data_IF_596323102459
#
_entry.id   IF_596323102459
#
_cell.length_a   1.000
_cell.length_b   1.000
_cell.length_c   1.000
_cell.angle_alpha   90.00
_cell.angle_beta   90.00
_cell.angle_gamma   90.00
#
_symmetry.space_group_name_H-M   'P 1'
#
loop_
_entity.id
_entity.type
_entity.pdbx_description
1 polymer ?
2 branched ?
3 non-polymer ?
4 non-polymer ?
5 water ?
#
# COMPACT_ATOMS: atom_id res chain seq x y z
N UNK A 21 14.02 -32.32 -5.75
CA UNK A 21 14.06 -30.82 -5.78
C UNK A 21 12.80 -30.24 -5.14
N UNK A 22 12.84 -28.94 -4.85
CA UNK A 22 11.79 -28.34 -4.05
C UNK A 22 10.53 -28.24 -4.87
N UNK A 23 9.40 -28.27 -4.17
CA UNK A 23 8.11 -28.19 -4.82
C UNK A 23 7.27 -27.10 -4.14
N UNK A 24 6.42 -26.49 -4.93
CA UNK A 24 5.42 -25.55 -4.42
C UNK A 24 4.10 -25.95 -5.01
N UNK A 25 3.00 -25.72 -4.29
CA UNK A 25 1.69 -25.91 -4.87
C UNK A 25 0.97 -24.57 -4.85
N UNK A 26 0.34 -24.23 -5.98
CA UNK A 26 -0.57 -23.09 -6.01
C UNK A 26 -1.99 -23.68 -6.03
N UNK A 27 -2.85 -23.26 -5.08
CA UNK A 27 -4.22 -23.78 -5.00
C UNK A 27 -5.17 -22.70 -5.43
N UNK A 28 -5.61 -22.79 -6.67
CA UNK A 28 -6.50 -21.78 -7.23
C UNK A 28 -7.91 -21.74 -6.61
N UNK A 29 -8.29 -22.80 -5.89
CA UNK A 29 -9.57 -22.88 -5.22
C UNK A 29 -9.62 -22.25 -3.83
N UNK A 30 -8.47 -21.84 -3.30
CA UNK A 30 -8.39 -21.26 -1.93
C UNK A 30 -8.19 -19.73 -2.07
N UNK A 31 -9.30 -19.03 -2.29
CA UNK A 31 -9.19 -17.57 -2.50
C UNK A 31 -8.98 -16.79 -1.19
N UNK A 32 -8.11 -15.79 -1.23
CA UNK A 32 -7.81 -14.93 -0.11
C UNK A 32 -8.31 -13.49 -0.41
N UNK A 33 -7.51 -12.45 -0.22
CA UNK A 33 -7.98 -11.05 -0.31
C UNK A 33 -8.00 -10.58 -1.75
N UNK A 34 -8.99 -9.77 -2.12
CA UNK A 34 -9.03 -9.08 -3.39
C UNK A 34 -8.03 -7.91 -3.39
N UNK A 35 -7.18 -7.83 -4.41
CA UNK A 35 -6.20 -6.76 -4.50
C UNK A 35 -6.84 -5.42 -4.92
N UNK A 36 -6.57 -4.37 -4.17
CA UNK A 36 -6.98 -3.01 -4.53
C UNK A 36 -5.92 -2.29 -5.32
N UNK A 37 -4.68 -2.44 -4.93
CA UNK A 37 -3.55 -1.93 -5.70
C UNK A 37 -2.33 -1.49 -4.95
N UNK A 38 -1.48 -0.74 -5.66
CA UNK A 38 -0.13 -0.36 -5.23
C UNK A 38 0.14 1.09 -5.63
N UNK A 39 0.91 1.84 -4.83
CA UNK A 39 1.26 3.18 -5.26
C UNK A 39 2.13 3.95 -4.30
N UNK A 40 1.86 5.26 -4.14
CA UNK A 40 2.68 6.12 -3.26
C UNK A 40 2.10 7.52 -3.06
N UNK A 41 2.86 8.40 -2.36
CA UNK A 41 2.47 9.75 -1.91
C UNK A 41 2.93 10.88 -2.81
N UNK A 42 2.06 11.87 -3.04
CA UNK A 42 2.44 13.19 -3.59
C UNK A 42 2.21 14.26 -2.49
N UNK A 43 3.14 15.22 -2.33
CA UNK A 43 2.93 16.29 -1.33
C UNK A 43 3.49 17.62 -1.85
N UNK A 44 2.70 18.35 -2.61
CA UNK A 44 3.20 19.53 -3.32
C UNK A 44 3.39 20.83 -2.47
N UNK A 45 3.06 20.77 -1.19
CA UNK A 45 3.36 21.86 -0.25
C UNK A 45 4.74 21.65 0.39
N UNK A 46 5.04 20.44 0.84
CA UNK A 46 6.34 20.12 1.45
C UNK A 46 7.47 19.96 0.47
N UNK A 47 7.21 19.31 -0.68
CA UNK A 47 8.22 19.07 -1.70
C UNK A 47 7.61 19.50 -3.04
N UNK A 48 8.36 19.35 -4.11
CA UNK A 48 7.84 19.78 -5.42
C UNK A 48 6.79 18.77 -5.82
N UNK A 49 5.72 19.28 -6.42
CA UNK A 49 4.75 18.39 -7.09
C UNK A 49 5.45 17.46 -8.15
N UNK A 50 4.82 16.31 -8.46
CA UNK A 50 5.23 15.55 -9.64
C UNK A 50 5.07 16.46 -10.85
N UNK A 51 6.00 16.38 -11.80
CA UNK A 51 5.88 17.08 -13.08
C UNK A 51 4.87 16.32 -13.95
N UNK A 52 4.45 16.95 -15.04
CA UNK A 52 3.60 16.22 -16.03
C UNK A 52 4.16 14.79 -16.42
N UNK A 53 5.44 14.73 -16.73
CA UNK A 53 6.06 13.46 -17.15
C UNK A 53 6.10 12.43 -16.03
N UNK A 54 6.36 12.92 -14.81
CA UNK A 54 6.43 12.04 -13.65
C UNK A 54 5.08 11.40 -13.29
N UNK A 55 4.02 12.16 -13.48
CA UNK A 55 2.66 11.65 -13.28
C UNK A 55 2.45 10.40 -14.20
N UNK A 56 2.89 10.46 -15.43
CA UNK A 56 2.74 9.33 -16.36
C UNK A 56 3.67 8.17 -16.02
N UNK A 57 4.89 8.50 -15.64
CA UNK A 57 5.81 7.42 -15.20
C UNK A 57 5.21 6.63 -14.04
N UNK A 58 4.57 7.33 -13.09
CA UNK A 58 4.04 6.68 -11.88
C UNK A 58 2.80 5.83 -12.16
N UNK A 59 1.84 6.41 -12.88
CA UNK A 59 0.47 5.85 -12.98
C UNK A 59 0.13 5.19 -14.29
N UNK A 60 0.96 5.39 -15.32
CA UNK A 60 0.88 4.60 -16.57
C UNK A 60 1.36 3.17 -16.35
N UNK A 61 0.94 2.23 -17.22
CA UNK A 61 1.42 0.83 -17.14
C UNK A 61 2.07 0.36 -18.43
N UNK A 62 2.67 1.29 -19.17
CA UNK A 62 3.46 0.93 -20.33
C UNK A 62 4.89 0.65 -19.99
N UNK A 63 5.68 0.52 -21.06
CA UNK A 63 7.10 0.31 -20.93
C UNK A 63 7.76 1.46 -20.17
N UNK A 64 8.56 1.10 -19.18
CA UNK A 64 9.24 2.08 -18.35
C UNK A 64 8.34 2.90 -17.41
N UNK A 65 7.14 2.37 -17.13
CA UNK A 65 6.23 3.01 -16.20
C UNK A 65 5.91 2.02 -15.08
N UNK A 66 5.61 2.57 -13.91
CA UNK A 66 5.45 1.76 -12.69
C UNK A 66 4.12 1.02 -12.57
N UNK A 67 3.08 1.49 -13.23
CA UNK A 67 1.78 0.83 -13.18
C UNK A 67 1.09 1.01 -11.85
N UNK A 68 1.42 2.09 -11.11
CA UNK A 68 0.76 2.33 -9.84
C UNK A 68 -0.74 2.55 -10.04
N UNK A 69 -1.54 2.07 -9.06
CA UNK A 69 -2.99 2.19 -9.14
C UNK A 69 -3.60 2.91 -7.94
N UNK A 70 -2.77 3.40 -6.99
CA UNK A 70 -3.24 4.18 -5.85
C UNK A 70 -2.35 5.42 -5.68
N UNK A 71 -2.98 6.59 -5.54
CA UNK A 71 -2.30 7.83 -5.16
C UNK A 71 -2.78 8.23 -3.80
N UNK A 72 -1.84 8.53 -2.90
CA UNK A 72 -2.19 9.16 -1.63
C UNK A 72 -1.76 10.64 -1.61
N UNK A 73 -2.62 11.51 -1.05
CA UNK A 73 -2.40 12.99 -0.93
C UNK A 73 -2.70 13.45 0.48
N UNK A 74 -2.27 14.68 0.83
CA UNK A 74 -2.58 15.26 2.13
C UNK A 74 -3.75 16.26 2.07
N UNK A 75 -4.38 16.43 3.22
CA UNK A 75 -5.45 17.44 3.41
C UNK A 75 -4.82 18.61 4.18
N UNK A 76 -4.57 19.73 3.49
CA UNK A 76 -3.93 20.85 4.15
C UNK A 76 -4.87 21.53 5.18
N UNK A 77 -4.28 21.94 6.28
CA UNK A 77 -4.94 22.77 7.29
C UNK A 77 -5.38 24.15 6.80
N UNK A 78 -4.71 24.65 5.76
CA UNK A 78 -5.02 25.97 5.15
C UNK A 78 -5.68 25.69 3.83
N UNK A 79 -6.97 25.97 3.76
CA UNK A 79 -7.72 25.72 2.52
C UNK A 79 -7.17 26.49 1.28
N UNK A 80 -6.41 27.55 1.49
CA UNK A 80 -5.80 28.22 0.38
C UNK A 80 -4.69 27.37 -0.27
N UNK A 81 -4.24 26.28 0.34
CA UNK A 81 -3.32 25.33 -0.33
C UNK A 81 -3.97 24.14 -1.12
N UNK A 82 -5.27 23.92 -0.95
CA UNK A 82 -5.90 22.73 -1.55
C UNK A 82 -5.74 22.62 -3.08
N UNK A 83 -5.76 23.78 -3.74
CA UNK A 83 -5.61 23.85 -5.21
C UNK A 83 -4.33 23.20 -5.71
N UNK A 84 -3.30 23.18 -4.89
CA UNK A 84 -2.02 22.58 -5.30
C UNK A 84 -2.07 21.07 -5.54
N UNK A 85 -3.05 20.37 -4.95
CA UNK A 85 -3.17 18.88 -5.13
C UNK A 85 -3.80 18.42 -6.43
N UNK A 86 -4.51 19.33 -7.08
CA UNK A 86 -5.48 18.93 -8.09
C UNK A 86 -4.85 18.31 -9.34
N UNK A 87 -3.86 18.97 -9.94
CA UNK A 87 -3.28 18.48 -11.19
C UNK A 87 -2.80 17.02 -11.12
N UNK A 88 -2.03 16.69 -10.09
CA UNK A 88 -1.50 15.32 -9.98
C UNK A 88 -2.63 14.31 -9.65
N UNK A 89 -3.56 14.70 -8.78
CA UNK A 89 -4.66 13.78 -8.42
C UNK A 89 -5.56 13.49 -9.64
N UNK A 90 -5.81 14.54 -10.43
CA UNK A 90 -6.62 14.36 -11.63
C UNK A 90 -5.93 13.45 -12.62
N UNK A 91 -4.62 13.67 -12.82
CA UNK A 91 -3.90 12.81 -13.79
C UNK A 91 -3.90 11.33 -13.38
N UNK A 92 -3.72 11.07 -12.09
CA UNK A 92 -3.67 9.71 -11.60
C UNK A 92 -4.99 9.01 -11.87
N UNK A 93 -6.08 9.72 -11.61
CA UNK A 93 -7.42 9.16 -11.87
C UNK A 93 -7.60 8.89 -13.36
N UNK A 94 -7.19 9.84 -14.20
CA UNK A 94 -7.28 9.59 -15.66
C UNK A 94 -6.53 8.32 -16.13
N UNK A 95 -5.43 8.00 -15.47
CA UNK A 95 -4.66 6.81 -15.79
C UNK A 95 -5.12 5.53 -15.08
N UNK A 96 -6.20 5.62 -14.34
CA UNK A 96 -6.86 4.43 -13.75
C UNK A 96 -6.68 4.25 -12.26
N UNK A 97 -6.08 5.21 -11.57
CA UNK A 97 -5.84 5.05 -10.15
C UNK A 97 -7.02 5.47 -9.30
N UNK A 98 -6.97 5.11 -8.02
CA UNK A 98 -7.86 5.68 -7.00
C UNK A 98 -7.03 6.57 -6.10
N UNK A 99 -7.67 7.49 -5.37
CA UNK A 99 -6.97 8.51 -4.57
C UNK A 99 -7.53 8.45 -3.13
N UNK A 100 -6.64 8.38 -2.16
CA UNK A 100 -7.02 8.53 -0.75
C UNK A 100 -6.29 9.75 -0.15
N UNK A 101 -6.92 10.45 0.79
CA UNK A 101 -6.33 11.69 1.36
C UNK A 101 -6.22 11.55 2.87
N UNK A 102 -5.11 12.00 3.42
CA UNK A 102 -4.93 12.05 4.83
C UNK A 102 -4.56 13.45 5.37
N UNK A 103 -5.16 13.87 6.52
CA UNK A 103 -4.81 15.16 7.17
C UNK A 103 -3.68 14.96 8.17
N UNK A 104 -2.82 15.96 8.32
CA UNK A 104 -1.81 15.99 9.38
C UNK A 104 -2.21 16.86 10.57
N UNK A 105 -2.83 18.02 10.30
CA UNK A 105 -3.39 18.87 11.37
C UNK A 105 -4.72 19.46 10.98
N UNK A 106 -5.58 19.69 11.94
CA UNK A 106 -6.75 20.54 11.66
C UNK A 106 -6.36 22.02 11.46
N UNK A 107 -7.29 22.84 10.92
CA UNK A 107 -7.09 24.29 10.97
C UNK A 107 -6.78 24.81 12.37
N UNK A 108 -5.96 25.87 12.45
CA UNK A 108 -5.40 26.29 13.74
C UNK A 108 -6.43 26.79 14.72
N UNK A 109 -7.52 27.32 14.25
CA UNK A 109 -8.58 27.75 15.16
C UNK A 109 -9.31 26.55 15.86
N UNK A 110 -9.06 25.31 15.44
CA UNK A 110 -9.67 24.09 16.03
C UNK A 110 -8.73 23.34 16.97
N UNK A 111 -7.49 23.82 17.04
CA UNK A 111 -6.39 23.15 17.71
C UNK A 111 -6.24 23.75 19.11
N UNK A 112 -5.92 22.90 20.06
CA UNK A 112 -5.41 23.38 21.32
C UNK A 112 -4.12 22.66 21.63
N UNK A 113 -3.40 23.23 22.58
CA UNK A 113 -2.14 22.54 22.97
C UNK A 113 -2.32 21.87 24.32
N UNK A 114 -1.49 20.89 24.57
CA UNK A 114 -1.42 20.17 25.78
C UNK A 114 -0.01 19.59 25.97
N UNK A 115 0.23 19.10 27.19
CA UNK A 115 1.50 18.47 27.55
C UNK A 115 1.31 16.93 27.47
N UNK A 116 2.12 16.27 26.64
CA UNK A 116 2.12 14.81 26.39
C UNK A 116 3.44 14.15 26.86
N UNK A 117 3.33 13.22 27.81
CA UNK A 117 4.52 12.53 28.31
C UNK A 117 5.61 13.56 28.73
N UNK A 118 5.22 14.69 29.27
CA UNK A 118 6.15 15.76 29.71
C UNK A 118 6.61 16.76 28.64
N UNK A 119 6.19 16.56 27.41
CA UNK A 119 6.61 17.43 26.30
C UNK A 119 5.47 18.46 26.09
N UNK A 120 5.74 19.78 26.28
CA UNK A 120 4.67 20.80 26.15
C UNK A 120 4.37 21.18 24.70
N UNK A 121 3.33 22.00 24.55
CA UNK A 121 2.95 22.61 23.29
C UNK A 121 2.64 21.59 22.16
N UNK A 122 2.17 20.39 22.54
CA UNK A 122 1.72 19.37 21.59
C UNK A 122 0.31 19.66 21.14
N UNK A 123 -0.01 19.24 19.94
CA UNK A 123 -1.31 19.57 19.35
C UNK A 123 -2.31 18.44 19.45
N UNK A 124 -3.55 18.82 19.79
CA UNK A 124 -4.66 17.91 19.62
C UNK A 124 -5.89 18.70 19.09
N UNK A 125 -6.80 17.98 18.49
CA UNK A 125 -8.07 18.59 18.08
C UNK A 125 -8.92 18.89 19.33
N UNK A 126 -9.37 20.13 19.47
CA UNK A 126 -10.29 20.49 20.59
C UNK A 126 -11.54 19.60 20.54
N UNK A 127 -11.92 19.05 21.66
CA UNK A 127 -13.10 18.16 21.65
C UNK A 127 -14.35 18.89 21.21
N UNK A 128 -14.47 20.16 21.63
CA UNK A 128 -15.60 20.99 21.26
C UNK A 128 -15.58 21.39 19.78
N UNK A 129 -14.54 21.00 19.04
CA UNK A 129 -14.46 21.25 17.61
C UNK A 129 -14.53 19.96 16.75
N UNK A 130 -14.87 18.79 17.32
CA UNK A 130 -14.99 17.55 16.49
C UNK A 130 -15.95 17.74 15.33
N UNK A 131 -17.08 18.42 15.60
CA UNK A 131 -18.03 18.63 14.55
C UNK A 131 -17.52 19.61 13.50
N UNK A 132 -16.78 20.63 13.93
CA UNK A 132 -16.16 21.56 12.98
C UNK A 132 -15.10 20.85 12.10
N UNK A 133 -14.38 19.87 12.67
CA UNK A 133 -13.37 19.10 11.94
C UNK A 133 -13.98 18.22 10.85
N UNK A 134 -15.10 17.60 11.19
CA UNK A 134 -15.89 16.90 10.16
C UNK A 134 -16.20 17.85 9.00
N UNK A 135 -16.61 19.06 9.32
CA UNK A 135 -16.97 20.02 8.27
C UNK A 135 -15.77 20.41 7.42
N UNK A 136 -14.59 20.54 8.06
CA UNK A 136 -13.36 20.77 7.32
C UNK A 136 -13.00 19.60 6.36
N UNK A 137 -13.08 18.36 6.84
CA UNK A 137 -12.84 17.19 5.96
C UNK A 137 -13.86 17.13 4.85
N UNK A 138 -15.13 17.38 5.18
CA UNK A 138 -16.14 17.38 4.14
C UNK A 138 -15.94 18.48 3.11
N UNK A 139 -15.48 19.66 3.55
CA UNK A 139 -15.19 20.81 2.67
C UNK A 139 -14.07 20.40 1.70
N UNK A 140 -13.08 19.64 2.19
CA UNK A 140 -11.99 19.10 1.29
C UNK A 140 -12.52 18.10 0.29
N UNK A 141 -13.33 17.15 0.79
CA UNK A 141 -13.98 16.19 -0.10
C UNK A 141 -14.76 16.93 -1.21
N UNK A 142 -15.54 17.94 -0.82
CA UNK A 142 -16.39 18.65 -1.79
C UNK A 142 -15.54 19.50 -2.74
N UNK A 143 -14.47 20.10 -2.21
CA UNK A 143 -13.55 20.88 -3.06
C UNK A 143 -12.88 19.99 -4.12
N UNK A 144 -12.41 18.82 -3.70
CA UNK A 144 -11.76 17.92 -4.66
C UNK A 144 -12.78 17.36 -5.68
N UNK A 145 -13.99 17.05 -5.22
CA UNK A 145 -15.06 16.58 -6.11
C UNK A 145 -15.42 17.62 -7.17
N UNK A 146 -15.47 18.88 -6.78
CA UNK A 146 -15.74 20.00 -7.68
C UNK A 146 -14.63 20.15 -8.73
N UNK A 147 -13.43 19.66 -8.41
CA UNK A 147 -12.26 19.67 -9.30
C UNK A 147 -11.95 18.33 -9.95
N UNK A 148 -12.94 17.44 -10.03
CA UNK A 148 -12.79 16.15 -10.74
C UNK A 148 -12.06 15.03 -10.05
N UNK A 149 -11.86 15.19 -8.72
CA UNK A 149 -11.20 14.22 -7.94
C UNK A 149 -12.21 13.65 -6.92
N UNK A 150 -12.77 12.49 -7.24
CA UNK A 150 -13.66 11.73 -6.36
C UNK A 150 -12.80 10.83 -5.46
N UNK A 151 -12.56 11.28 -4.24
CA UNK A 151 -11.71 10.52 -3.33
C UNK A 151 -12.30 9.13 -3.01
N UNK A 152 -11.47 8.09 -3.03
CA UNK A 152 -11.90 6.74 -2.65
C UNK A 152 -12.12 6.70 -1.11
N UNK A 153 -11.29 7.46 -0.37
CA UNK A 153 -11.31 7.44 1.06
C UNK A 153 -10.57 8.64 1.64
N UNK A 154 -10.97 9.02 2.86
CA UNK A 154 -10.32 10.09 3.63
C UNK A 154 -10.03 9.56 5.03
N UNK A 155 -8.87 9.92 5.53
CA UNK A 155 -8.43 9.43 6.84
C UNK A 155 -8.77 10.45 7.94
N UNK A 156 -8.96 9.96 9.16
CA UNK A 156 -9.17 10.82 10.32
C UNK A 156 -7.86 11.56 10.63
N UNK A 157 -6.74 10.85 10.49
CA UNK A 157 -5.45 11.37 10.91
C UNK A 157 -4.30 10.51 10.41
N UNK A 158 -3.30 11.15 9.87
CA UNK A 158 -2.02 10.45 9.61
C UNK A 158 -1.26 10.22 10.86
N UNK A 159 -0.98 8.97 11.21
CA UNK A 159 -0.08 8.67 12.33
C UNK A 159 -0.44 9.42 13.60
N UNK A 160 -1.66 9.19 14.11
CA UNK A 160 -2.13 9.78 15.36
C UNK A 160 -1.25 9.42 16.54
N UNK A 161 -0.50 8.31 16.42
CA UNK A 161 0.35 7.77 17.48
C UNK A 161 1.83 8.03 17.25
N UNK A 162 2.14 8.96 16.33
CA UNK A 162 3.52 9.39 16.09
C UNK A 162 3.55 10.88 15.72
N UNK A 163 2.88 11.71 16.50
CA UNK A 163 2.50 13.10 16.08
C UNK A 163 3.32 14.23 16.71
N UNK A 164 4.56 13.96 17.01
CA UNK A 164 5.47 14.96 17.54
C UNK A 164 5.44 16.25 16.68
N UNK A 165 5.27 16.10 15.38
CA UNK A 165 5.27 17.26 14.47
C UNK A 165 3.92 17.56 13.86
N UNK A 166 2.87 16.94 14.38
CA UNK A 166 1.51 17.19 13.91
C UNK A 166 0.50 17.00 15.06
N UNK A 167 -0.67 16.40 14.79
CA UNK A 167 -1.77 16.33 15.75
C UNK A 167 -1.93 14.92 16.29
N UNK A 168 -1.80 14.82 17.62
CA UNK A 168 -1.95 13.54 18.31
C UNK A 168 -3.42 13.17 18.58
N UNK A 169 -3.74 11.88 18.48
CA UNK A 169 -4.99 11.33 18.99
C UNK A 169 -4.66 10.09 19.80
N UNK A 170 -5.17 10.05 21.00
CA UNK A 170 -5.11 8.81 21.77
C UNK A 170 -6.01 7.72 21.14
N UNK A 171 -5.82 6.45 21.54
CA UNK A 171 -6.78 5.44 21.06
C UNK A 171 -8.24 5.75 21.42
N UNK A 172 -8.46 6.35 22.58
CA UNK A 172 -9.80 6.70 23.03
C UNK A 172 -10.38 7.90 22.26
N UNK A 173 -9.55 8.91 21.99
CA UNK A 173 -9.99 10.09 21.22
C UNK A 173 -10.36 9.67 19.80
N UNK A 174 -9.49 8.85 19.18
CA UNK A 174 -9.78 8.20 17.90
C UNK A 174 -11.11 7.40 17.95
N UNK A 175 -11.29 6.57 18.99
CA UNK A 175 -12.48 5.81 19.12
C UNK A 175 -13.71 6.73 19.21
N UNK A 176 -13.67 7.74 20.07
CA UNK A 176 -14.83 8.62 20.27
C UNK A 176 -15.18 9.36 18.98
N UNK A 177 -14.16 9.79 18.23
CA UNK A 177 -14.40 10.40 16.92
C UNK A 177 -15.05 9.40 15.94
N UNK A 178 -14.49 8.20 15.88
CA UNK A 178 -15.04 7.11 15.05
C UNK A 178 -16.44 6.74 15.42
N UNK A 179 -16.71 6.68 16.71
CA UNK A 179 -18.04 6.28 17.18
C UNK A 179 -19.07 7.38 17.03
N UNK A 180 -18.71 8.63 17.36
CA UNK A 180 -19.69 9.72 17.52
C UNK A 180 -19.76 10.68 16.35
N UNK A 181 -18.70 10.77 15.54
CA UNK A 181 -18.59 11.80 14.46
C UNK A 181 -18.34 11.27 13.07
N UNK A 182 -17.62 10.16 12.91
CA UNK A 182 -17.14 9.72 11.62
C UNK A 182 -18.23 9.29 10.68
N UNK A 183 -19.42 8.92 11.21
CA UNK A 183 -20.60 8.71 10.37
C UNK A 183 -21.01 9.91 9.51
N UNK A 184 -20.64 11.11 9.91
CA UNK A 184 -21.00 12.35 9.18
C UNK A 184 -20.05 12.71 8.02
N UNK A 185 -18.99 11.93 7.87
CA UNK A 185 -18.02 12.16 6.80
C UNK A 185 -18.57 11.61 5.51
N UNK A 186 -18.55 12.44 4.49
CA UNK A 186 -19.15 12.12 3.21
C UNK A 186 -18.19 11.37 2.31
N UNK A 187 -17.58 10.32 2.78
CA UNK A 187 -16.61 9.55 1.99
C UNK A 187 -16.39 8.21 2.73
N UNK A 188 -15.66 7.27 2.15
CA UNK A 188 -15.17 6.13 2.96
C UNK A 188 -14.21 6.64 4.01
N UNK A 189 -14.32 6.10 5.22
CA UNK A 189 -13.49 6.53 6.33
C UNK A 189 -12.38 5.51 6.56
N UNK A 190 -11.16 6.02 6.54
CA UNK A 190 -9.96 5.26 6.82
C UNK A 190 -9.45 5.63 8.20
N UNK A 191 -9.11 4.61 8.99
CA UNK A 191 -8.51 4.83 10.26
C UNK A 191 -7.77 3.53 10.67
N UNK A 192 -6.85 3.60 11.61
CA UNK A 192 -6.35 4.83 12.24
C UNK A 192 -4.99 5.27 11.71
N UNK A 193 -4.42 4.56 10.72
CA UNK A 193 -3.11 4.87 10.17
C UNK A 193 -2.03 4.97 11.23
N UNK A 194 -1.97 3.93 12.09
CA UNK A 194 -0.90 3.83 13.05
C UNK A 194 0.44 3.74 12.33
N UNK A 195 1.46 4.41 12.86
CA UNK A 195 2.75 4.43 12.17
C UNK A 195 3.39 3.02 11.99
N UNK A 196 3.01 2.07 12.85
CA UNK A 196 3.66 0.75 12.89
C UNK A 196 2.61 -0.39 12.94
N UNK A 197 1.39 -0.12 12.55
CA UNK A 197 0.31 -1.13 12.63
C UNK A 197 0.11 -1.59 14.06
N UNK A 198 0.15 -0.61 14.97
CA UNK A 198 -0.03 -0.95 16.39
C UNK A 198 -1.51 -1.25 16.68
N UNK A 199 -1.78 -2.46 17.20
CA UNK A 199 -3.17 -2.92 17.31
C UNK A 199 -3.92 -2.14 18.39
N UNK A 200 -3.21 -1.51 19.31
CA UNK A 200 -3.92 -0.70 20.31
C UNK A 200 -4.68 0.52 19.76
N UNK A 201 -4.26 1.02 18.59
CA UNK A 201 -4.97 2.11 17.92
C UNK A 201 -6.20 1.70 17.18
N UNK A 202 -6.23 0.43 16.73
CA UNK A 202 -7.32 -0.14 15.94
C UNK A 202 -8.25 -1.07 16.72
N UNK A 203 -7.77 -1.81 17.69
CA UNK A 203 -8.63 -2.72 18.47
C UNK A 203 -9.94 -2.03 18.98
N UNK A 204 -9.86 -0.76 19.51
CA UNK A 204 -11.10 -0.15 20.04
C UNK A 204 -12.17 0.05 18.96
N UNK A 205 -11.74 0.39 17.76
CA UNK A 205 -12.67 0.58 16.66
C UNK A 205 -13.33 -0.78 16.31
N UNK A 206 -12.52 -1.85 16.20
CA UNK A 206 -13.05 -3.16 15.80
C UNK A 206 -13.97 -3.78 16.84
N UNK A 207 -13.76 -3.43 18.10
CA UNK A 207 -14.57 -3.92 19.20
C UNK A 207 -15.83 -3.10 19.56
N UNK A 208 -16.03 -1.93 18.96
CA UNK A 208 -17.19 -1.10 19.23
C UNK A 208 -18.10 -1.14 17.99
N UNK A 209 -19.37 -1.60 18.17
CA UNK A 209 -20.15 -1.79 16.93
C UNK A 209 -20.41 -0.52 16.14
N UNK A 210 -20.62 0.63 16.81
CA UNK A 210 -20.85 1.91 16.12
C UNK A 210 -19.63 2.42 15.38
N UNK A 211 -18.50 2.36 16.05
CA UNK A 211 -17.24 2.76 15.42
C UNK A 211 -16.90 1.87 14.23
N UNK A 212 -17.04 0.57 14.42
CA UNK A 212 -16.77 -0.41 13.34
C UNK A 212 -17.70 -0.16 12.16
N UNK A 213 -18.96 0.11 12.44
CA UNK A 213 -19.88 0.44 11.38
C UNK A 213 -19.45 1.71 10.62
N UNK A 214 -18.87 2.70 11.30
CA UNK A 214 -18.46 3.95 10.64
C UNK A 214 -17.14 3.79 9.87
N UNK A 215 -16.35 2.79 10.23
CA UNK A 215 -15.14 2.46 9.48
C UNK A 215 -15.44 1.85 8.12
N UNK A 216 -14.62 2.19 7.14
CA UNK A 216 -14.63 1.48 5.85
C UNK A 216 -13.32 0.78 5.49
N UNK A 217 -12.23 1.43 5.82
CA UNK A 217 -10.88 0.92 5.52
C UNK A 217 -10.03 0.98 6.76
N UNK A 218 -9.52 -0.15 7.16
CA UNK A 218 -8.51 -0.22 8.21
C UNK A 218 -7.20 0.12 7.53
N UNK A 219 -6.64 1.30 7.85
CA UNK A 219 -5.38 1.72 7.28
C UNK A 219 -4.26 1.58 8.28
N UNK A 220 -3.09 1.17 7.82
CA UNK A 220 -1.92 0.96 8.70
C UNK A 220 -0.64 1.34 7.95
N UNK A 221 0.32 1.91 8.66
CA UNK A 221 1.69 2.07 8.11
C UNK A 221 2.60 0.96 8.63
N UNK A 222 3.78 0.78 7.98
CA UNK A 222 4.62 -0.40 8.22
C UNK A 222 5.99 -0.04 8.74
N UNK A 223 6.18 1.17 9.35
CA UNK A 223 7.51 1.64 9.80
C UNK A 223 7.94 0.85 11.02
N UNK A 224 8.88 -0.07 10.81
CA UNK A 224 9.29 -0.95 11.88
C UNK A 224 8.40 -2.17 12.11
N UNK A 225 7.45 -2.48 11.23
CA UNK A 225 6.51 -3.57 11.47
C UNK A 225 7.12 -4.93 11.05
N UNK A 226 7.26 -5.84 12.00
CA UNK A 226 7.85 -7.18 11.71
C UNK A 226 6.84 -8.15 11.16
N UNK A 227 7.33 -9.25 10.55
CA UNK A 227 6.44 -10.28 9.97
C UNK A 227 5.49 -10.85 10.98
N UNK A 228 5.94 -11.08 12.19
CA UNK A 228 5.04 -11.64 13.23
C UNK A 228 3.91 -10.67 13.62
N UNK A 229 4.03 -9.37 13.27
CA UNK A 229 2.99 -8.36 13.59
C UNK A 229 2.12 -8.00 12.42
N UNK A 230 2.30 -8.73 11.32
CA UNK A 230 1.48 -8.56 10.13
C UNK A 230 0.12 -9.25 10.16
N UNK A 231 0.02 -10.46 10.73
CA UNK A 231 -1.34 -11.02 10.85
C UNK A 231 -2.15 -10.22 11.85
N UNK A 232 -3.46 -10.25 11.75
CA UNK A 232 -4.34 -9.52 12.71
C UNK A 232 -5.61 -10.31 12.91
N UNK A 233 -5.54 -11.29 13.86
CA UNK A 233 -6.69 -12.14 14.15
C UNK A 233 -8.00 -11.40 14.41
N UNK A 234 -7.98 -10.26 15.12
CA UNK A 234 -9.21 -9.53 15.42
C UNK A 234 -9.85 -9.01 14.15
N UNK A 235 -9.03 -8.52 13.22
CA UNK A 235 -9.54 -8.09 11.96
C UNK A 235 -10.08 -9.27 11.14
N UNK A 236 -9.43 -10.44 11.17
CA UNK A 236 -10.01 -11.64 10.51
C UNK A 236 -11.37 -12.04 11.12
N UNK A 237 -11.59 -11.80 12.42
CA UNK A 237 -12.85 -12.10 13.10
C UNK A 237 -13.92 -11.05 12.86
N UNK A 238 -13.56 -9.74 12.90
CA UNK A 238 -14.53 -8.59 12.94
C UNK A 238 -14.63 -7.77 11.67
N UNK A 239 -13.68 -8.00 10.76
CA UNK A 239 -13.46 -7.16 9.63
C UNK A 239 -14.26 -7.43 8.41
N UNK A 240 -15.30 -8.27 8.51
CA UNK A 240 -16.12 -8.48 7.30
C UNK A 240 -16.66 -7.15 6.69
N UNK A 241 -16.51 -6.99 5.37
CA UNK A 241 -16.92 -5.81 4.65
C UNK A 241 -15.98 -4.60 4.76
N UNK A 242 -14.87 -4.73 5.49
CA UNK A 242 -13.90 -3.64 5.61
C UNK A 242 -12.68 -3.97 4.79
N UNK A 243 -12.06 -2.95 4.21
CA UNK A 243 -10.83 -3.17 3.46
C UNK A 243 -9.67 -3.02 4.39
N UNK A 244 -8.51 -3.47 3.90
CA UNK A 244 -7.28 -3.50 4.70
C UNK A 244 -6.14 -2.97 3.84
N UNK A 245 -5.64 -1.77 4.15
CA UNK A 245 -4.66 -1.05 3.31
C UNK A 245 -3.43 -0.70 4.11
N UNK A 246 -2.26 -0.95 3.53
CA UNK A 246 -1.00 -0.49 4.04
C UNK A 246 -0.66 0.83 3.27
N UNK A 247 -0.88 1.96 3.97
CA UNK A 247 -0.89 3.31 3.34
C UNK A 247 0.37 4.14 3.39
N UNK A 248 1.43 3.69 4.06
CA UNK A 248 2.69 4.35 3.96
C UNK A 248 3.80 3.49 4.49
N UNK A 249 4.92 3.49 3.76
CA UNK A 249 6.17 2.97 4.24
C UNK A 249 7.28 3.39 3.30
N UNK A 250 8.50 3.31 3.81
CA UNK A 250 9.68 3.14 2.90
C UNK A 250 10.51 2.07 3.58
N UNK A 251 11.23 1.30 2.76
CA UNK A 251 12.06 0.18 3.25
C UNK A 251 13.26 -0.03 2.32
N UNK A 252 14.40 -0.43 2.85
CA UNK A 252 14.64 -0.71 4.27
C UNK A 252 15.10 0.58 5.02
N UNK A 253 15.23 1.71 4.31
CA UNK A 253 15.65 2.98 4.93
C UNK A 253 15.28 4.15 4.02
N UNK A 254 15.50 5.38 4.50
CA UNK A 254 15.33 6.59 3.65
C UNK A 254 16.69 7.29 3.42
N UNK A 255 17.73 6.49 3.28
CA UNK A 255 19.07 6.99 3.05
C UNK A 255 19.10 7.80 1.73
N UNK A 256 19.78 8.96 1.74
CA UNK A 256 19.98 9.77 0.55
C UNK A 256 20.59 8.93 -0.56
N UNK A 257 20.03 9.05 -1.75
CA UNK A 257 20.53 8.40 -2.93
C UNK A 257 20.71 6.87 -2.86
N UNK A 258 19.77 6.24 -2.18
CA UNK A 258 19.83 4.76 -1.90
C UNK A 258 19.00 3.86 -2.82
N UNK A 259 18.20 4.48 -3.70
CA UNK A 259 17.15 3.73 -4.37
C UNK A 259 17.64 2.62 -5.32
N UNK A 260 18.86 2.74 -5.84
CA UNK A 260 19.44 1.71 -6.76
C UNK A 260 20.37 0.70 -6.06
N UNK A 261 20.52 0.80 -4.78
CA UNK A 261 21.44 -0.12 -4.02
C UNK A 261 20.94 -1.57 -4.11
N UNK A 262 21.84 -2.50 -4.43
CA UNK A 262 21.55 -3.95 -4.65
C UNK A 262 22.52 -4.80 -3.83
N UNK A 263 22.08 -5.83 -3.09
CA UNK A 263 20.74 -6.40 -3.13
C UNK A 263 19.75 -5.83 -2.09
N UNK A 264 20.07 -4.66 -1.51
CA UNK A 264 19.18 -3.99 -0.55
C UNK A 264 17.77 -3.83 -1.11
N UNK A 265 17.68 -3.44 -2.38
CA UNK A 265 16.35 -3.25 -2.97
C UNK A 265 15.44 -4.51 -2.89
N UNK A 266 16.02 -5.72 -2.79
CA UNK A 266 15.17 -6.96 -2.68
C UNK A 266 14.30 -6.91 -1.43
N UNK A 267 14.68 -6.08 -0.44
CA UNK A 267 13.84 -5.92 0.79
C UNK A 267 12.48 -5.30 0.50
N UNK A 268 12.43 -4.49 -0.53
CA UNK A 268 11.14 -3.90 -0.96
C UNK A 268 10.18 -5.04 -1.40
N UNK A 269 10.67 -5.94 -2.30
CA UNK A 269 9.86 -7.08 -2.75
C UNK A 269 9.46 -8.00 -1.62
N UNK A 270 10.40 -8.28 -0.73
CA UNK A 270 10.10 -9.11 0.38
C UNK A 270 9.02 -8.45 1.29
N UNK A 271 9.08 -7.14 1.51
CA UNK A 271 8.08 -6.45 2.37
C UNK A 271 6.71 -6.47 1.75
N UNK A 272 6.66 -6.33 0.43
CA UNK A 272 5.41 -6.47 -0.29
C UNK A 272 4.85 -7.92 -0.23
N UNK A 273 5.71 -8.92 -0.48
CA UNK A 273 5.29 -10.33 -0.34
C UNK A 273 4.70 -10.56 1.06
N UNK A 274 5.40 -10.05 2.06
CA UNK A 274 4.93 -10.21 3.45
C UNK A 274 3.59 -9.51 3.69
N UNK A 275 3.46 -8.27 3.20
CA UNK A 275 2.20 -7.53 3.33
C UNK A 275 1.06 -8.38 2.75
N UNK A 276 1.29 -8.96 1.57
CA UNK A 276 0.24 -9.69 0.88
C UNK A 276 -0.09 -11.04 1.50
N UNK A 277 0.95 -11.82 1.84
CA UNK A 277 0.79 -13.21 2.26
C UNK A 277 0.64 -13.40 3.77
N UNK A 278 1.36 -12.60 4.55
CA UNK A 278 1.32 -12.68 6.01
C UNK A 278 0.26 -11.69 6.56
N UNK A 279 0.12 -10.54 5.94
CA UNK A 279 -0.85 -9.55 6.40
C UNK A 279 -2.21 -9.54 5.73
N UNK A 280 -2.32 -10.24 4.61
CA UNK A 280 -3.53 -10.25 3.80
C UNK A 280 -3.92 -8.82 3.35
N UNK A 281 -2.93 -7.94 3.20
CA UNK A 281 -3.23 -6.54 2.74
C UNK A 281 -3.71 -6.47 1.30
N UNK A 282 -4.68 -5.57 1.05
CA UNK A 282 -5.24 -5.36 -0.24
C UNK A 282 -4.53 -4.23 -1.00
N UNK A 283 -3.81 -3.35 -0.31
CA UNK A 283 -3.15 -2.18 -0.94
C UNK A 283 -1.82 -2.03 -0.25
N UNK A 284 -0.78 -1.60 -1.01
CA UNK A 284 0.51 -1.31 -0.48
C UNK A 284 0.97 0.02 -1.11
N UNK A 285 1.15 1.03 -0.28
CA UNK A 285 1.42 2.44 -0.72
C UNK A 285 2.71 2.96 -0.09
N UNK A 286 3.66 3.26 -0.93
CA UNK A 286 4.89 3.93 -0.52
C UNK A 286 4.67 5.38 0.00
N UNK A 287 5.70 5.91 0.68
CA UNK A 287 5.81 7.36 0.92
C UNK A 287 6.05 8.12 -0.43
N UNK A 288 6.84 9.22 -0.42
CA UNK A 288 6.98 10.04 -1.59
C UNK A 288 7.35 9.19 -2.81
N UNK A 289 6.59 9.33 -3.87
CA UNK A 289 6.84 8.59 -5.12
C UNK A 289 8.24 8.96 -5.70
N UNK A 290 8.50 10.28 -5.75
CA UNK A 290 9.71 10.83 -6.34
C UNK A 290 10.60 11.28 -5.20
N UNK A 291 11.70 10.57 -4.99
CA UNK A 291 12.66 10.94 -3.92
C UNK A 291 13.91 10.09 -4.10
N UNK A 292 15.03 10.50 -3.49
CA UNK A 292 16.28 9.75 -3.80
C UNK A 292 16.34 8.28 -3.23
N UNK A 293 15.38 7.96 -2.36
CA UNK A 293 15.18 6.59 -1.76
C UNK A 293 13.87 5.94 -2.16
N UNK A 294 13.16 6.54 -3.12
CA UNK A 294 11.87 6.10 -3.53
C UNK A 294 11.85 5.32 -4.84
N UNK A 295 10.65 4.95 -5.29
CA UNK A 295 10.55 4.14 -6.51
C UNK A 295 10.90 4.92 -7.78
N UNK A 296 10.78 6.27 -7.72
CA UNK A 296 11.16 7.15 -8.81
C UNK A 296 12.28 8.06 -8.30
N UNK A 297 13.38 8.06 -9.04
CA UNK A 297 14.53 8.92 -8.74
C UNK A 297 14.25 10.40 -9.06
N UNK A 298 15.07 11.32 -8.51
CA UNK A 298 14.88 12.76 -8.80
C UNK A 298 15.04 13.08 -10.29
N UNK A 299 15.71 12.24 -11.05
CA UNK A 299 15.77 12.43 -12.48
C UNK A 299 14.57 11.89 -13.26
N UNK A 300 13.58 11.39 -12.55
CA UNK A 300 12.37 10.87 -13.19
C UNK A 300 12.42 9.43 -13.67
N UNK A 301 13.52 8.72 -13.46
CA UNK A 301 13.66 7.32 -13.93
C UNK A 301 13.28 6.38 -12.78
N UNK A 302 12.98 5.13 -13.11
CA UNK A 302 12.63 4.16 -12.12
C UNK A 302 13.88 3.59 -11.46
N UNK A 303 13.82 3.50 -10.13
CA UNK A 303 14.92 2.92 -9.35
C UNK A 303 14.83 1.40 -9.22
N UNK A 304 15.89 0.76 -8.72
CA UNK A 304 15.76 -0.67 -8.37
C UNK A 304 14.62 -0.93 -7.38
N UNK A 305 14.43 -0.05 -6.40
CA UNK A 305 13.28 -0.18 -5.48
C UNK A 305 11.96 -0.08 -6.21
N UNK A 306 11.91 0.83 -7.20
CA UNK A 306 10.77 0.92 -8.08
C UNK A 306 10.47 -0.33 -8.88
N UNK A 307 11.53 -0.99 -9.41
CA UNK A 307 11.33 -2.24 -10.16
C UNK A 307 10.81 -3.37 -9.25
N UNK A 308 11.25 -3.37 -8.02
CA UNK A 308 10.70 -4.32 -7.05
C UNK A 308 9.18 -4.14 -6.91
N UNK A 309 8.74 -2.88 -6.77
CA UNK A 309 7.32 -2.59 -6.68
C UNK A 309 6.61 -2.99 -7.95
N UNK A 310 7.26 -2.71 -9.07
CA UNK A 310 6.70 -2.99 -10.39
C UNK A 310 6.42 -4.51 -10.64
N UNK A 311 7.25 -5.40 -10.07
CA UNK A 311 6.99 -6.84 -10.20
C UNK A 311 5.61 -7.26 -9.70
N UNK A 312 5.07 -6.50 -8.75
CA UNK A 312 3.68 -6.61 -8.30
C UNK A 312 2.76 -5.66 -9.08
N UNK A 313 3.08 -4.36 -9.07
CA UNK A 313 2.11 -3.35 -9.52
C UNK A 313 1.77 -3.48 -11.00
N UNK A 314 2.73 -3.82 -11.86
CA UNK A 314 2.49 -3.92 -13.27
C UNK A 314 1.68 -5.15 -13.71
N UNK A 315 1.67 -6.18 -12.87
CA UNK A 315 1.11 -7.49 -13.20
C UNK A 315 -0.07 -7.98 -12.33
N UNK A 316 -0.02 -7.73 -11.03
CA UNK A 316 -1.14 -8.05 -10.13
C UNK A 316 -2.08 -6.80 -10.12
N UNK A 317 -3.07 -6.82 -10.99
CA UNK A 317 -3.90 -5.63 -11.22
C UNK A 317 -5.08 -5.60 -10.26
N UNK A 318 -5.68 -4.40 -10.03
CA UNK A 318 -6.81 -4.30 -9.12
C UNK A 318 -7.93 -5.29 -9.54
N UNK A 319 -8.45 -6.01 -8.55
CA UNK A 319 -9.52 -7.00 -8.71
C UNK A 319 -9.02 -8.44 -8.81
N UNK A 320 -7.74 -8.64 -9.10
CA UNK A 320 -7.17 -10.02 -8.94
C UNK A 320 -7.31 -10.41 -7.49
N UNK A 321 -7.36 -11.72 -7.23
CA UNK A 321 -7.56 -12.22 -5.91
C UNK A 321 -6.34 -13.08 -5.53
N UNK A 322 -5.76 -12.82 -4.39
CA UNK A 322 -4.66 -13.66 -3.92
C UNK A 322 -5.21 -15.08 -3.67
N UNK A 323 -4.40 -16.13 -3.94
CA UNK A 323 -4.81 -17.51 -3.62
C UNK A 323 -3.74 -18.18 -2.75
N UNK A 324 -4.13 -19.22 -2.02
CA UNK A 324 -3.17 -19.92 -1.19
C UNK A 324 -2.09 -20.60 -2.07
N UNK A 325 -0.84 -20.46 -1.67
CA UNK A 325 0.25 -21.06 -2.38
C UNK A 325 1.39 -21.24 -1.40
N UNK A 326 2.23 -22.23 -1.67
CA UNK A 326 3.37 -22.53 -0.80
C UNK A 326 4.20 -21.25 -0.70
N UNK A 327 4.25 -20.62 0.45
CA UNK A 327 4.83 -19.23 0.51
C UNK A 327 6.33 -19.21 0.50
N UNK A 328 6.94 -20.30 0.98
CA UNK A 328 8.39 -20.31 1.19
C UNK A 328 8.91 -21.75 0.89
N UNK A 329 8.90 -22.16 -0.37
CA UNK A 329 9.11 -23.60 -0.77
C UNK A 329 10.48 -24.18 -0.52
N UNK A 330 11.45 -23.30 -0.43
CA UNK A 330 12.83 -23.66 -0.07
C UNK A 330 13.47 -22.39 0.55
N UNK A 331 14.56 -22.62 1.28
CA UNK A 331 15.22 -21.51 1.98
C UNK A 331 15.53 -20.35 0.98
N UNK A 332 15.17 -19.13 1.37
CA UNK A 332 15.41 -17.86 0.63
C UNK A 332 14.56 -17.68 -0.60
N UNK A 333 13.53 -18.53 -0.79
CA UNK A 333 12.64 -18.39 -1.96
C UNK A 333 11.23 -18.13 -1.42
N UNK A 334 10.59 -17.10 -1.97
CA UNK A 334 9.27 -16.64 -1.48
C UNK A 334 8.37 -16.55 -2.67
N UNK A 335 7.15 -17.08 -2.55
CA UNK A 335 6.22 -17.19 -3.65
C UNK A 335 4.88 -16.62 -3.18
N UNK A 336 4.28 -15.79 -4.03
CA UNK A 336 2.87 -15.44 -3.88
C UNK A 336 2.21 -15.62 -5.24
N UNK A 337 0.91 -15.80 -5.23
CA UNK A 337 0.15 -16.08 -6.45
C UNK A 337 -1.24 -15.45 -6.35
N UNK A 338 -1.65 -14.83 -7.45
CA UNK A 338 -2.93 -14.13 -7.55
C UNK A 338 -3.59 -14.63 -8.81
N UNK A 339 -4.91 -14.72 -8.81
CA UNK A 339 -5.66 -15.26 -9.88
C UNK A 339 -6.54 -14.15 -10.45
N UNK A 340 -6.65 -14.13 -11.76
CA UNK A 340 -7.57 -13.25 -12.47
C UNK A 340 -8.82 -14.08 -12.64
N UNK A 341 -9.87 -13.70 -11.95
CA UNK A 341 -11.12 -14.51 -12.03
C UNK A 341 -11.82 -14.41 -13.36
N UNK A 342 -11.44 -13.47 -14.22
CA UNK A 342 -12.05 -13.46 -15.55
C UNK A 342 -11.73 -14.77 -16.30
N UNK A 343 -10.49 -15.29 -16.18
CA UNK A 343 -10.07 -16.46 -16.97
C UNK A 343 -9.30 -17.55 -16.25
N UNK A 344 -9.21 -17.43 -14.92
CA UNK A 344 -8.48 -18.33 -14.06
C UNK A 344 -6.97 -18.34 -14.36
N UNK A 345 -6.45 -17.31 -15.02
CA UNK A 345 -5.00 -17.18 -15.20
C UNK A 345 -4.37 -16.75 -13.87
N UNK A 346 -3.07 -17.02 -13.77
CA UNK A 346 -2.36 -16.92 -12.53
C UNK A 346 -1.18 -15.99 -12.74
N UNK A 347 -0.92 -15.11 -11.78
CA UNK A 347 0.32 -14.35 -11.69
C UNK A 347 1.07 -14.81 -10.45
N UNK A 348 2.28 -15.30 -10.63
CA UNK A 348 3.07 -15.76 -9.48
C UNK A 348 4.32 -14.86 -9.40
N UNK A 349 4.63 -14.33 -8.22
CA UNK A 349 5.82 -13.46 -8.02
C UNK A 349 6.71 -14.26 -7.07
N UNK A 350 7.92 -14.57 -7.56
CA UNK A 350 8.82 -15.46 -6.84
C UNK A 350 10.10 -14.73 -6.62
N UNK A 351 10.51 -14.61 -5.37
CA UNK A 351 11.68 -13.87 -5.00
C UNK A 351 12.72 -14.91 -4.66
N UNK A 352 13.91 -14.85 -5.26
CA UNK A 352 15.03 -15.66 -4.82
C UNK A 352 16.10 -14.75 -4.22
N UNK A 353 16.19 -14.73 -2.91
CA UNK A 353 17.21 -13.92 -2.22
C UNK A 353 18.54 -14.70 -2.07
N UNK A 354 18.59 -15.96 -2.52
CA UNK A 354 19.84 -16.76 -2.52
C UNK A 354 20.87 -16.24 -3.50
N UNK A 355 22.11 -16.45 -3.12
CA UNK A 355 23.23 -16.23 -4.00
C UNK A 355 23.48 -17.41 -4.99
N UNK A 356 22.69 -18.50 -4.88
CA UNK A 356 22.69 -19.56 -5.90
C UNK A 356 21.33 -19.72 -6.56
N UNK A 357 21.38 -20.22 -7.79
CA UNK A 357 20.18 -20.59 -8.53
C UNK A 357 19.38 -21.64 -7.77
N UNK A 358 18.07 -21.58 -7.94
CA UNK A 358 17.14 -22.55 -7.32
C UNK A 358 16.19 -23.12 -8.38
N UNK A 359 16.04 -24.46 -8.42
CA UNK A 359 15.09 -25.15 -9.30
C UNK A 359 13.92 -25.65 -8.47
N UNK A 360 12.72 -25.26 -8.83
CA UNK A 360 11.49 -25.61 -8.10
C UNK A 360 10.50 -26.26 -9.09
N UNK A 361 9.75 -27.27 -8.65
CA UNK A 361 8.59 -27.77 -9.41
C UNK A 361 7.38 -27.05 -8.87
N UNK A 362 6.73 -26.19 -9.63
CA UNK A 362 5.49 -25.51 -9.18
C UNK A 362 4.24 -26.24 -9.72
N UNK A 363 3.47 -26.83 -8.82
CA UNK A 363 2.34 -27.65 -9.19
C UNK A 363 1.11 -26.72 -9.11
N UNK A 364 0.30 -26.69 -10.16
CA UNK A 364 -0.90 -25.86 -10.15
C UNK A 364 -2.08 -26.79 -10.49
N UNK A 365 -2.49 -27.65 -9.53
CA UNK A 365 -3.46 -28.75 -9.88
C UNK A 365 -4.75 -28.16 -10.44
N UNK A 366 -5.32 -28.84 -11.42
CA UNK A 366 -6.57 -28.44 -12.03
C UNK A 366 -6.50 -27.22 -12.93
N UNK A 367 -5.33 -26.65 -13.14
CA UNK A 367 -5.24 -25.56 -14.15
C UNK A 367 -5.22 -26.09 -15.58
N UNK A 368 -5.83 -25.31 -16.46
CA UNK A 368 -5.71 -25.56 -17.90
C UNK A 368 -4.50 -24.81 -18.51
N UNK A 369 -3.85 -23.92 -17.74
CA UNK A 369 -2.66 -23.20 -18.23
C UNK A 369 -1.55 -24.21 -18.52
N UNK A 370 -0.86 -24.06 -19.66
CA UNK A 370 0.29 -24.90 -19.99
C UNK A 370 1.58 -24.11 -20.31
N UNK A 371 1.51 -22.79 -20.33
CA UNK A 371 2.67 -22.00 -20.67
C UNK A 371 2.69 -20.74 -19.81
N UNK A 372 3.84 -20.44 -19.19
CA UNK A 372 4.03 -19.19 -18.46
C UNK A 372 5.12 -18.37 -19.12
N UNK A 373 4.89 -17.06 -19.23
CA UNK A 373 5.93 -16.13 -19.59
C UNK A 373 6.57 -15.62 -18.31
N UNK A 374 7.79 -15.10 -18.41
CA UNK A 374 8.49 -14.66 -17.21
C UNK A 374 9.33 -13.41 -17.45
N UNK A 375 9.31 -12.52 -16.47
CA UNK A 375 10.06 -11.26 -16.43
C UNK A 375 10.91 -11.30 -15.18
N UNK A 376 12.19 -10.94 -15.35
CA UNK A 376 13.18 -11.10 -14.31
C UNK A 376 13.96 -9.80 -14.03
N UNK A 377 14.08 -9.42 -12.74
CA UNK A 377 14.96 -8.30 -12.32
C UNK A 377 16.06 -8.90 -11.43
N UNK A 378 17.28 -8.45 -11.68
CA UNK A 378 18.44 -8.83 -10.92
C UNK A 378 19.21 -7.53 -10.68
N UNK A 379 20.42 -7.64 -10.17
CA UNK A 379 21.27 -6.43 -10.09
C UNK A 379 21.70 -5.86 -11.43
N UNK A 380 21.60 -6.67 -12.48
CA UNK A 380 22.16 -6.27 -13.80
C UNK A 380 21.08 -6.05 -14.90
N UNK A 381 19.82 -6.29 -14.58
CA UNK A 381 18.73 -6.17 -15.60
C UNK A 381 17.43 -5.86 -14.91
N UNK A 382 16.54 -5.14 -15.59
CA UNK A 382 15.25 -4.77 -15.01
C UNK A 382 14.12 -5.29 -15.81
N UNK A 383 13.22 -6.05 -15.19
CA UNK A 383 12.08 -6.64 -15.90
C UNK A 383 12.42 -7.23 -17.27
N UNK A 384 13.49 -8.02 -17.35
CA UNK A 384 13.92 -8.65 -18.59
C UNK A 384 13.02 -9.83 -18.92
N UNK A 385 12.45 -9.82 -20.11
CA UNK A 385 11.70 -11.01 -20.58
C UNK A 385 12.59 -12.22 -20.87
N UNK A 386 12.38 -13.34 -20.19
CA UNK A 386 13.22 -14.53 -20.42
C UNK A 386 12.40 -15.65 -21.10
N UNK A 387 12.97 -16.84 -21.29
CA UNK A 387 12.30 -17.89 -22.10
C UNK A 387 11.02 -18.41 -21.42
N UNK A 388 10.02 -18.72 -22.22
CA UNK A 388 8.76 -19.27 -21.67
C UNK A 388 8.95 -20.62 -20.95
N UNK A 389 8.14 -20.88 -19.93
CA UNK A 389 8.09 -22.17 -19.18
C UNK A 389 6.96 -23.02 -19.80
N UNK A 390 7.27 -24.24 -20.25
CA UNK A 390 6.21 -25.20 -20.68
C UNK A 390 5.96 -26.21 -19.57
N UNK A 391 4.69 -26.41 -19.26
CA UNK A 391 4.30 -27.32 -18.21
C UNK A 391 4.33 -28.76 -18.71
N UNK A 392 4.69 -29.69 -17.82
CA UNK A 392 4.39 -31.13 -18.04
C UNK A 392 3.17 -31.48 -17.16
N UNK A 393 2.01 -31.61 -17.85
CA UNK A 393 0.71 -31.63 -17.17
C UNK A 393 0.51 -30.33 -16.39
N UNK A 394 0.23 -30.46 -15.11
CA UNK A 394 -0.05 -29.27 -14.28
C UNK A 394 1.17 -28.82 -13.46
N UNK A 395 2.36 -29.32 -13.80
CA UNK A 395 3.60 -29.01 -13.07
C UNK A 395 4.55 -28.20 -13.97
N UNK A 396 5.03 -27.04 -13.46
CA UNK A 396 5.88 -26.07 -14.17
C UNK A 396 7.24 -26.13 -13.39
N UNK A 397 8.30 -26.68 -13.98
CA UNK A 397 9.64 -26.67 -13.40
C UNK A 397 10.36 -25.35 -13.78
N UNK A 398 10.79 -24.57 -12.78
CA UNK A 398 11.36 -23.19 -12.99
C UNK A 398 12.77 -23.13 -12.32
N UNK A 399 13.76 -22.51 -12.99
CA UNK A 399 15.05 -22.26 -12.37
C UNK A 399 15.11 -20.72 -12.13
N UNK A 400 15.33 -20.33 -10.88
CA UNK A 400 15.38 -18.94 -10.49
C UNK A 400 16.85 -18.52 -10.42
N UNK A 401 17.22 -17.45 -11.15
CA UNK A 401 18.58 -16.92 -11.03
C UNK A 401 18.86 -16.46 -9.60
N UNK A 402 20.13 -16.44 -9.22
CA UNK A 402 20.46 -15.86 -7.93
C UNK A 402 19.97 -14.41 -7.75
N UNK A 403 19.53 -14.02 -6.54
CA UNK A 403 19.21 -12.63 -6.20
C UNK A 403 18.35 -11.92 -7.24
N UNK A 404 17.14 -12.43 -7.34
CA UNK A 404 16.24 -12.10 -8.43
C UNK A 404 14.83 -12.07 -7.96
N UNK A 405 14.02 -11.30 -8.68
CA UNK A 405 12.58 -11.42 -8.64
C UNK A 405 12.09 -11.83 -10.01
N UNK A 406 11.22 -12.81 -10.04
CA UNK A 406 10.62 -13.26 -11.26
C UNK A 406 9.09 -13.16 -11.15
N UNK A 407 8.45 -12.54 -12.16
CA UNK A 407 7.05 -12.62 -12.22
C UNK A 407 6.69 -13.53 -13.41
N UNK A 408 5.91 -14.57 -13.12
CA UNK A 408 5.37 -15.53 -14.06
C UNK A 408 3.92 -15.15 -14.37
N UNK A 409 3.63 -14.96 -15.66
CA UNK A 409 2.30 -14.58 -16.10
C UNK A 409 1.81 -15.44 -17.27
#
# INVERSE_FOLDING_TARGET
MGSSHHHHHHSSGLVPRGSHMASATINLSAEKQVIRGFGGMNHPVWISDLTPQQRDTAFGNGEGQLGFTILRIHVDENRNNWSKEVATARRAIELGAIVSASPWNPPSNMVETFTRNGVPNQKRLRYDKYGDYVQHLNDFVAYMKSNGVDLYAISVQNEPDYAHEWTWWTPQEMLRFMRDYAGQINCRVMAPESFQYLKNMSDPILNDPQALANLDILGAHFYGTTVNNMPYPLFEQKGAGKELWMTAVYVPNSDSNSADRWPEALEVAHNMHNALVEGNFQAYVWWYIRRSYGPMKEDGTISKRGYMMAHYSKFVRPGYVRVDATKNPTYNVYLSACKNKKDNSVVAVVINKSTEAKTINISVPGTSIRKWERYVTTGSKNLRKESDINASGTTFQVTLEPQSVTTFV
#
